data_IF_689871267371
#
_entry.id   IF_689871267371
#
_cell.length_a   1.000
_cell.length_b   1.000
_cell.length_c   1.000
_cell.angle_alpha   90.00
_cell.angle_beta   90.00
_cell.angle_gamma   90.00
#
_symmetry.space_group_name_H-M   'P 1'
#
loop_
_entity.id
_entity.type
_entity.pdbx_description
1 polymer ?
#
# COMPACT_ATOMS: atom_id res chain seq x y z
N UNK A 1 15.57 2.90 -3.53
CA UNK A 1 15.73 2.99 -4.99
C UNK A 1 17.31 1.68 -5.06
N UNK A 2 18.08 1.72 -3.45
CA UNK A 2 18.79 0.97 -3.17
C UNK A 2 18.48 -0.31 -3.71
N UNK A 3 17.21 -0.68 -2.78
CA UNK A 3 16.78 -2.08 -2.63
C UNK A 3 16.14 -2.70 -4.32
N UNK A 4 15.60 -1.79 -5.08
CA UNK A 4 15.41 -2.00 -5.70
C UNK A 4 16.51 -2.23 -7.10
N UNK A 5 17.54 -2.08 -6.73
CA UNK A 5 18.72 -1.77 -7.73
C UNK A 5 19.95 -3.34 -7.80
N UNK A 6 19.56 -3.40 -6.21
CA UNK A 6 20.30 -4.57 -5.42
C UNK A 6 19.40 -5.96 -5.60
N UNK A 7 18.19 -5.54 -6.10
CA UNK A 7 17.60 -6.58 -6.35
C UNK A 7 17.60 -7.74 -7.72
N UNK A 8 17.39 -8.82 -7.92
CA UNK A 8 17.63 -9.78 -9.01
C UNK A 8 16.31 -9.48 -9.75
N UNK A 9 14.83 -9.26 -8.93
CA UNK A 9 13.59 -8.88 -9.53
C UNK A 9 12.74 -7.76 -8.83
N UNK A 10 12.08 -6.97 -9.34
CA UNK A 10 11.65 -6.00 -8.81
C UNK A 10 10.06 -5.97 -8.69
N UNK A 11 8.91 -5.88 -8.02
CA UNK A 11 7.49 -6.08 -8.15
C UNK A 11 7.52 -4.82 -7.43
N UNK A 12 6.58 -4.05 -7.95
CA UNK A 12 5.45 -2.99 -7.24
C UNK A 12 4.39 -3.03 -7.59
N UNK A 13 3.97 -2.45 -5.87
CA UNK A 13 2.30 -2.41 -5.80
C UNK A 13 2.32 -0.85 -5.89
N UNK A 14 1.27 -0.47 -6.66
CA UNK A 14 1.10 1.17 -6.50
C UNK A 14 -0.38 0.64 -6.42
N UNK A 15 -0.84 2.52 -6.15
CA UNK A 15 -2.36 2.86 -5.56
C UNK A 15 -2.64 3.01 -6.80
N UNK A 16 -2.19 3.52 -8.09
CA UNK A 16 -3.11 3.86 -9.25
C UNK A 16 -1.90 3.78 -10.28
N UNK A 17 -2.10 3.08 -11.77
CA UNK A 17 -1.37 2.83 -13.19
C UNK A 17 -1.65 4.42 -13.64
N UNK A 18 -0.72 4.97 -14.09
CA UNK A 18 -1.11 6.35 -15.36
C UNK A 18 -0.55 6.01 -16.44
N UNK A 19 -0.96 6.93 -17.22
CA UNK A 19 -0.16 7.20 -18.52
C UNK A 19 1.11 7.18 -18.65
N UNK A 20 1.80 7.11 -19.26
CA UNK A 20 3.30 6.97 -19.48
C UNK A 20 3.63 8.20 -19.87
N UNK A 21 2.65 8.96 -21.01
CA UNK A 21 3.09 10.64 -20.72
C UNK A 21 2.98 11.49 -19.98
N UNK A 22 2.36 11.10 -18.49
CA UNK A 22 2.34 11.94 -17.35
C UNK A 22 3.47 11.53 -16.45
N UNK A 23 4.08 10.46 -16.58
CA UNK A 23 5.52 10.14 -15.94
C UNK A 23 7.13 10.99 -16.99
N UNK A 24 6.76 10.88 -18.55
CA UNK A 24 7.20 11.92 -19.25
C UNK A 24 7.92 13.34 -19.17
N UNK A 25 5.87 13.53 -18.83
CA UNK A 25 5.81 14.53 -18.85
C UNK A 25 7.24 15.71 -17.65
N UNK A 26 7.26 14.82 -16.52
CA UNK A 26 7.84 14.94 -14.97
C UNK A 26 8.64 13.63 -14.80
N UNK A 27 9.72 13.73 -15.61
CA UNK A 27 10.41 12.33 -15.12
C UNK A 27 11.21 12.37 -13.67
N UNK A 28 11.41 13.44 -13.30
CA UNK A 28 12.25 13.31 -12.34
C UNK A 28 11.31 13.50 -11.08
N UNK A 29 10.41 13.24 -10.87
CA UNK A 29 9.38 12.24 -9.94
C UNK A 29 9.50 11.11 -10.25
N UNK A 30 10.03 10.70 -10.85
CA UNK A 30 10.44 8.98 -10.98
C UNK A 30 11.32 8.51 -10.08
N UNK A 31 11.33 7.67 -9.06
CA UNK A 31 12.10 7.33 -7.71
C UNK A 31 12.86 6.11 -8.34
N UNK A 32 11.52 5.22 -8.85
CA UNK A 32 12.18 3.81 -9.41
C UNK A 32 12.46 3.85 -11.39
N UNK A 33 13.43 3.77 -11.60
CA UNK A 33 13.14 3.19 -13.46
C UNK A 33 12.93 2.28 -13.99
N UNK A 34 12.09 2.28 -15.28
CA UNK A 34 11.17 0.79 -15.32
C UNK A 34 11.77 0.18 -16.20
N UNK A 35 13.54 0.16 -16.50
CA UNK A 35 14.26 -0.83 -16.53
C UNK A 35 14.70 -1.56 -15.34
N UNK A 36 14.71 -1.16 -13.83
CA UNK A 36 14.92 -1.71 -12.76
C UNK A 36 13.60 -2.65 -12.12
N UNK A 37 12.44 -2.84 -13.16
CA UNK A 37 11.34 -3.24 -12.45
C UNK A 37 10.83 -4.14 -13.45
N UNK A 38 10.36 -5.50 -12.84
CA UNK A 38 9.77 -6.58 -13.46
C UNK A 38 8.06 -6.83 -13.62
N UNK A 39 7.43 -6.53 -12.75
CA UNK A 39 5.98 -5.86 -12.80
C UNK A 39 5.83 -4.41 -12.02
N UNK A 40 4.35 -4.52 -12.34
CA UNK A 40 3.68 -3.44 -11.91
C UNK A 40 2.33 -4.09 -11.50
N UNK A 41 2.02 -4.18 -10.27
CA UNK A 41 0.38 -4.23 -9.73
C UNK A 41 -0.29 -3.18 -9.23
N UNK A 42 -1.55 -3.12 -9.94
CA UNK A 42 -2.45 -1.97 -9.07
C UNK A 42 -3.02 -2.51 -8.33
N UNK A 43 -3.16 -1.90 -6.97
CA UNK A 43 -2.80 -2.96 -5.72
C UNK A 43 -3.97 -1.34 -4.39
N UNK A 44 -4.88 -0.68 -4.84
CA UNK A 44 -5.28 0.22 -4.03
C UNK A 44 -5.36 0.18 -2.51
N UNK A 45 -4.88 0.95 -1.73
CA UNK A 45 -4.38 0.54 -0.36
C UNK A 45 -3.41 -0.48 -0.39
N UNK A 46 -2.91 -0.85 -0.54
CA UNK A 46 -1.83 -1.89 -0.57
C UNK A 46 -1.07 -1.64 0.34
N UNK A 47 -0.52 -0.30 0.95
CA UNK A 47 0.23 -0.39 2.54
C UNK A 47 -0.39 -0.12 3.28
N UNK A 48 -1.80 -0.57 3.83
CA UNK A 48 -2.79 -1.18 4.49
C UNK A 48 -2.08 -1.89 5.60
N UNK A 49 -2.40 -1.87 6.80
CA UNK A 49 -2.49 -1.12 8.18
C UNK A 49 -1.64 0.33 7.65
N UNK A 50 -0.47 0.24 7.09
CA UNK A 50 0.26 1.47 7.16
C UNK A 50 0.23 2.30 6.60
N UNK A 51 0.58 3.69 6.33
CA UNK A 51 0.24 5.18 5.38
C UNK A 51 0.73 5.03 4.02
N UNK A 52 0.54 5.05 3.19
CA UNK A 52 0.67 5.84 1.63
C UNK A 52 0.81 7.63 1.30
N UNK A 53 1.88 8.29 1.82
CA UNK A 53 1.76 9.36 1.64
C UNK A 53 1.08 10.30 0.20
N UNK A 54 -0.07 11.05 0.60
CA UNK A 54 -0.04 11.38 -1.16
C UNK A 54 -1.66 10.89 -1.17
N UNK A 55 -1.61 9.55 -0.35
CA UNK A 55 -3.00 8.84 -0.34
C UNK A 55 -3.86 8.67 0.90
N UNK A 56 -3.23 8.27 1.84
CA UNK A 56 -4.19 7.73 3.04
C UNK A 56 -3.12 7.71 4.19
N UNK A 57 -3.50 8.22 5.29
CA UNK A 57 -2.56 8.08 6.75
C UNK A 57 -2.89 6.66 6.96
N UNK A 58 -2.41 6.35 8.20
CA UNK A 58 -2.36 4.75 9.08
C UNK A 58 -3.32 4.66 9.66
N UNK A 59 -4.05 3.31 9.52
CA UNK A 59 -4.72 2.90 10.58
C UNK A 59 -4.31 2.72 12.12
N UNK A 60 -3.93 3.16 13.06
CA UNK A 60 -3.64 3.09 14.12
C UNK A 60 -3.94 1.84 14.93
N UNK A 61 -5.47 1.73 14.75
CA UNK A 61 -6.04 0.27 15.66
C UNK A 61 -5.51 -0.92 15.36
N UNK A 62 -5.79 -1.29 13.27
CA UNK A 62 -5.18 -2.25 13.27
C UNK A 62 -3.51 -2.33 13.40
N UNK A 63 -2.59 -1.57 13.46
CA UNK A 63 -1.43 -1.44 13.22
C UNK A 63 -1.08 -2.46 14.94
N UNK A 64 -1.56 -1.56 16.11
CA UNK A 64 -1.88 -1.97 17.34
C UNK A 64 -2.08 -3.52 17.54
N UNK A 65 -3.46 -3.89 16.79
CA UNK A 65 -3.36 -5.27 16.20
C UNK A 65 -2.57 -6.38 16.23
N UNK A 66 -1.79 -6.08 14.70
CA UNK A 66 -0.98 -7.16 14.92
C UNK A 66 0.45 -7.01 15.31
N UNK A 67 0.82 -6.01 15.86
CA UNK A 67 1.55 -5.67 17.07
C UNK A 67 1.59 -6.56 18.09
N UNK A 68 0.25 -6.51 19.11
CA UNK A 68 -0.49 -7.37 19.99
C UNK A 68 -0.07 -8.75 19.57
N UNK A 69 -0.40 -8.94 18.28
CA UNK A 69 -0.53 -10.49 17.67
C UNK A 69 1.31 -10.59 17.93
N UNK A 70 1.99 -10.24 16.98
CA UNK A 70 3.51 -10.46 17.95
C UNK A 70 3.63 -10.68 19.31
N UNK A 71 3.62 -9.94 19.62
CA UNK A 71 3.78 -9.50 21.09
C UNK A 71 3.53 -11.03 22.10
N UNK A 72 2.44 -11.69 21.64
CA UNK A 72 1.42 -12.40 22.08
C UNK A 72 1.59 -13.86 21.55
N UNK A 73 2.45 -13.75 20.80
CA UNK A 73 2.64 -15.33 19.74
C UNK A 73 1.70 -15.53 19.56
N UNK A 74 0.60 -14.95 19.14
CA UNK A 74 -0.56 -15.13 18.25
C UNK A 74 -0.84 -14.52 16.90
N UNK A 75 0.47 -14.69 15.86
CA UNK A 75 0.12 -14.28 14.73
C UNK A 75 -0.28 -15.09 13.72
N UNK A 76 -0.55 -16.21 13.97
CA UNK A 76 -1.56 -17.37 13.16
C UNK A 76 -2.45 -17.22 13.32
N UNK A 77 -3.39 -16.73 14.64
CA UNK A 77 -4.83 -15.93 14.59
C UNK A 77 -4.89 -14.95 14.12
N UNK A 78 -3.75 -13.96 13.92
CA UNK A 78 -4.03 -12.80 13.14
C UNK A 78 -3.97 -13.33 11.78
N UNK A 79 -3.67 -14.35 11.37
CA UNK A 79 -3.14 -14.29 9.59
C UNK A 79 -4.48 -15.13 9.59
N UNK A 80 -5.15 -16.03 10.68
CA UNK A 80 -6.34 -16.83 10.09
C UNK A 80 -7.84 -15.80 10.42
N UNK A 81 -7.26 -14.93 10.71
CA UNK A 81 -8.57 -13.56 10.42
C UNK A 81 -8.22 -12.70 9.07
N UNK A 82 -7.20 -12.20 8.97
CA UNK A 82 -6.87 -11.42 8.04
C UNK A 82 -6.57 -11.33 6.95
N UNK A 83 -6.05 -12.78 6.78
CA UNK A 83 -5.33 -12.88 5.27
C UNK A 83 -6.17 -14.20 4.73
N UNK A 84 -6.03 -15.47 5.45
CA UNK A 84 -6.64 -17.06 4.77
C UNK A 84 -7.49 -16.84 4.34
N UNK A 85 -9.15 -16.39 5.08
CA UNK A 85 -10.11 -16.45 4.66
C UNK A 85 -10.38 -16.02 3.11
N UNK A 86 -9.53 -14.91 2.78
CA UNK A 86 -10.11 -14.06 1.64
C UNK A 86 -9.09 -14.04 0.41
N UNK A 87 -9.61 -14.37 -0.77
CA UNK A 87 -9.06 -14.58 -2.06
C UNK A 87 -8.37 -13.38 -2.62
N UNK A 88 -8.63 -12.26 -2.61
CA UNK A 88 -8.00 -11.13 -2.84
C UNK A 88 -7.69 -9.97 -1.69
N UNK A 89 -7.01 -9.27 -1.94
CA UNK A 89 -6.73 -8.48 -0.87
C UNK A 89 -8.19 -6.93 -1.21
N UNK A 90 -8.77 -6.54 -1.76
CA UNK A 90 -9.70 -6.12 -1.94
C UNK A 90 -11.05 -6.69 -1.46
N UNK A 91 -11.68 -7.88 -1.13
CA UNK A 91 -12.34 -8.29 -0.42
C UNK A 91 -11.75 -8.27 1.25
N UNK A 92 -10.68 -8.67 1.63
CA UNK A 92 -9.96 -8.42 2.96
C UNK A 92 -10.31 -7.19 3.37
N UNK A 93 -9.86 -6.21 2.42
CA UNK A 93 -10.39 -4.72 2.96
C UNK A 93 -11.66 -4.24 2.81
N UNK A 94 -12.83 -4.95 2.06
CA UNK A 94 -14.05 -4.41 2.05
C UNK A 94 -14.86 -5.40 3.20
N UNK A 95 -14.40 -6.66 3.70
CA UNK A 95 -14.89 -7.14 5.16
C UNK A 95 -14.40 -6.79 6.16
N UNK A 96 -13.42 -6.55 6.24
CA UNK A 96 -12.28 -6.09 7.44
C UNK A 96 -12.51 -4.51 7.89
N UNK A 97 -12.48 -4.26 6.63
CA UNK A 97 -12.12 -2.35 7.37
C UNK A 97 -13.37 -1.60 6.60
N UNK A 98 -13.94 -1.84 5.58
CA UNK A 98 -14.97 -0.95 5.18
C UNK A 98 -15.12 0.18 4.52
N UNK A 99 -15.48 0.51 3.52
CA UNK A 99 -15.04 1.64 2.77
C UNK A 99 -15.28 3.13 3.71
N UNK A 100 -16.04 3.38 4.32
CA UNK A 100 -16.36 4.36 5.50
C UNK A 100 -14.78 4.45 5.98
N UNK A 101 -14.28 3.75 6.71
CA UNK A 101 -12.92 3.67 7.35
C UNK A 101 -12.27 3.84 6.84
N UNK A 102 -11.59 3.11 5.14
CA UNK A 102 -10.97 3.56 4.22
C UNK A 102 -10.50 5.35 3.66
N UNK A 103 -12.27 5.66 3.33
CA UNK A 103 -12.24 6.86 2.80
C UNK A 103 -11.67 8.07 4.36
N UNK A 104 -12.62 7.87 5.37
CA UNK A 104 -11.36 8.41 6.57
C UNK A 104 -10.16 8.59 6.74
N UNK A 105 -9.17 7.09 6.53
CA UNK A 105 -8.01 7.38 6.27
C UNK A 105 -7.38 8.24 5.10
N UNK A 106 -8.04 8.74 3.98
CA UNK A 106 -7.96 8.83 2.97
C UNK A 106 -7.86 10.74 3.53
N UNK A 107 -9.08 11.10 3.88
CA UNK A 107 -9.11 12.20 4.26
C UNK A 107 -8.84 12.94 5.38
N UNK A 108 -8.08 12.28 6.32
CA UNK A 108 -6.67 12.46 7.16
C UNK A 108 -5.20 12.59 6.72
N UNK A 109 -5.21 12.22 5.03
CA UNK A 109 -3.99 12.77 4.84
C UNK A 109 -3.51 13.86 4.63
N UNK A 110 -2.39 14.18 5.05
CA UNK A 110 -1.71 15.90 5.15
C UNK A 110 -0.98 16.11 4.09
N UNK A 111 -0.11 15.00 3.78
CA UNK A 111 0.54 15.21 2.61
C UNK A 111 -0.12 15.07 0.88
N UNK A 112 0.00 16.93 1.01
CA UNK A 112 -0.32 16.78 -0.77
C UNK A 112 0.81 17.43 -1.52
N UNK A 113 1.82 17.76 -1.31
CA UNK A 113 2.73 18.32 -2.19
C UNK A 113 3.46 17.02 -2.89
N UNK A 114 3.38 17.11 -4.45
CA UNK A 114 4.22 16.36 -5.02
C UNK A 114 3.83 14.92 -5.28
N UNK A 115 2.46 14.91 -5.06
CA UNK A 115 0.97 14.28 -5.22
C UNK A 115 0.03 14.55 -5.69
N UNK A 116 0.29 15.15 -6.89
CA UNK A 116 -1.19 15.70 -7.75
C UNK A 116 -1.64 14.78 -8.29
N UNK A 117 -3.66 14.19 -7.82
CA UNK A 117 -4.10 13.34 -9.23
C UNK A 117 -4.63 14.32 -9.79
#
# INVERSE_FOLDING_TARGET
MESALASRKVIISAEEIIDTEEIRRNPGLTSIPYYAVDAVVEAPHGAYPGTCPGYYSSDSAAVMEIFQAIRSDTVGEYIEKWITPFETHAEMLHARVGVAKLLELRSQESIREGYHP
#
